data_IF_563423278309
#
_entry.id   IF_563423278309
#
_cell.length_a   1.000
_cell.length_b   1.000
_cell.length_c   1.000
_cell.angle_alpha   90.00
_cell.angle_beta   90.00
_cell.angle_gamma   90.00
#
_symmetry.space_group_name_H-M   'P 1'
#
loop_
_entity.id
_entity.type
_entity.pdbx_description
1 polymer ?
#
# COMPACT_ATOMS: atom_id res chain seq x y z
N UNK A 1 2.27 -1.39 -12.12
CA UNK A 1 2.83 -0.40 -13.89
C UNK A 1 4.67 -0.56 -13.91
N UNK A 2 4.68 0.44 -12.64
CA UNK A 2 6.03 1.00 -12.33
C UNK A 2 6.98 0.16 -12.97
N UNK A 3 6.88 -1.10 -12.26
CA UNK A 3 8.14 -1.80 -12.36
C UNK A 3 8.28 -2.48 -13.91
N UNK A 4 7.19 -2.60 -14.97
CA UNK A 4 7.69 -2.47 -16.25
C UNK A 4 8.45 -1.60 -16.90
N UNK A 5 8.12 -0.70 -16.83
CA UNK A 5 9.01 0.68 -16.95
C UNK A 5 10.18 0.72 -16.44
N UNK A 6 10.32 0.74 -15.50
CA UNK A 6 11.87 0.28 -14.74
C UNK A 6 12.42 -0.11 -15.84
N UNK A 7 11.63 -1.81 -15.80
CA UNK A 7 12.28 -2.48 -16.77
C UNK A 7 12.69 -2.29 -18.12
N UNK A 8 11.87 -1.70 -18.46
CA UNK A 8 11.89 -1.00 -20.21
C UNK A 8 13.23 0.33 -20.47
N UNK A 9 13.20 0.63 -19.04
CA UNK A 9 14.43 2.19 -19.21
C UNK A 9 15.85 1.67 -19.01
N UNK A 10 16.36 0.42 -18.78
CA UNK A 10 17.31 -0.30 -18.17
C UNK A 10 17.88 0.24 -16.99
N UNK A 11 17.13 0.49 -15.87
CA UNK A 11 17.09 0.38 -14.80
C UNK A 11 16.95 -0.73 -13.95
N UNK A 12 17.91 -2.10 -14.44
CA UNK A 12 17.92 -3.22 -13.43
C UNK A 12 17.25 -3.06 -11.83
N UNK A 13 16.14 -3.81 -11.80
CA UNK A 13 15.75 -4.26 -10.57
C UNK A 13 16.15 -6.19 -10.70
N UNK A 14 16.91 -6.27 -10.04
CA UNK A 14 17.29 -7.73 -9.81
C UNK A 14 15.93 -8.25 -9.37
N UNK A 15 15.01 -9.48 -10.00
CA UNK A 15 14.18 -9.97 -9.41
C UNK A 15 14.70 -11.45 -9.18
N UNK A 16 14.16 -12.37 -8.05
CA UNK A 16 14.30 -13.33 -7.78
C UNK A 16 13.28 -14.37 -7.88
N UNK A 17 13.11 -15.11 -8.48
CA UNK A 17 11.90 -16.08 -8.70
C UNK A 17 12.00 -17.03 -7.17
N UNK A 18 10.22 -17.32 -6.67
CA UNK A 18 10.18 -17.59 -5.66
C UNK A 18 10.49 -19.61 -5.65
N UNK A 19 11.22 -20.28 -4.80
CA UNK A 19 11.10 -21.82 -4.78
C UNK A 19 11.03 -21.85 -2.64
N UNK A 20 10.37 -23.13 -3.06
CA UNK A 20 9.85 -23.76 -1.78
C UNK A 20 11.08 -24.42 -0.62
N UNK A 21 10.42 -24.13 0.53
CA UNK A 21 10.65 -25.29 1.47
C UNK A 21 11.94 -25.79 1.81
N UNK A 22 12.18 -25.46 3.08
CA UNK A 22 12.48 -26.83 4.07
C UNK A 22 12.18 -26.10 5.58
N UNK A 23 11.49 -27.27 6.23
CA UNK A 23 11.83 -27.19 8.22
C UNK A 23 13.27 -26.77 8.68
N UNK A 24 13.62 -26.83 9.66
CA UNK A 24 14.62 -27.27 10.19
C UNK A 24 14.09 -27.18 12.21
N UNK A 25 13.84 -28.13 12.76
CA UNK A 25 13.42 -28.35 13.98
C UNK A 25 14.88 -28.38 14.50
N UNK A 26 14.74 -27.90 15.79
CA UNK A 26 16.11 -28.28 16.81
C UNK A 26 15.60 -28.26 18.11
N UNK A 27 15.63 -29.28 18.94
CA UNK A 27 15.16 -30.12 20.03
C UNK A 27 16.18 -28.90 21.04
N UNK A 28 14.95 -29.19 22.55
CA UNK A 28 15.55 -29.09 23.87
C UNK A 28 16.83 -29.25 24.65
N UNK A 29 17.27 -29.06 25.44
CA UNK A 29 18.18 -29.33 26.80
C UNK A 29 17.85 -28.28 27.63
N UNK A 30 17.46 -29.08 28.53
CA UNK A 30 17.26 -28.45 29.91
C UNK A 30 18.25 -29.16 30.76
N UNK A 31 19.10 -28.24 32.16
CA UNK A 31 19.53 -28.67 32.91
C UNK A 31 19.69 -27.24 34.16
N UNK A 32 19.82 -27.34 34.75
CA UNK A 32 19.24 -28.21 36.23
C UNK A 32 19.32 -27.89 37.67
N UNK A 33 18.81 -27.56 38.41
CA UNK A 33 19.35 -27.79 40.17
C UNK A 33 20.14 -26.48 41.02
N UNK A 34 19.05 -25.92 41.78
CA UNK A 34 19.05 -25.80 43.52
C UNK A 34 20.35 -24.97 43.72
N UNK A 35 19.57 -24.31 44.68
CA UNK A 35 19.48 -24.14 46.48
C UNK A 35 20.27 -23.53 47.04
N UNK A 36 19.94 -22.54 48.10
CA UNK A 36 20.34 -21.90 49.41
C UNK A 36 21.21 -20.85 49.51
N UNK A 37 20.70 -19.58 50.34
CA UNK A 37 21.38 -19.32 51.62
C UNK A 37 21.93 -18.13 51.76
N UNK A 38 20.50 -17.61 52.54
CA UNK A 38 20.56 -15.99 53.89
C UNK A 38 21.84 -15.50 53.86
N UNK A 39 20.92 -13.69 53.73
CA UNK A 39 21.33 -13.29 55.16
C UNK A 39 22.44 -12.59 55.38
N UNK A 40 22.54 -11.52 55.97
CA UNK A 40 23.94 -10.56 57.03
C UNK A 40 24.87 -9.98 56.56
N UNK A 41 25.00 -8.78 56.71
CA UNK A 41 25.77 -7.51 57.35
C UNK A 41 25.37 -6.33 57.06
N UNK A 42 24.85 -5.22 57.89
CA UNK A 42 25.05 -3.61 57.98
C UNK A 42 25.89 -3.21 57.83
N UNK A 43 26.60 -2.35 57.20
CA UNK A 43 26.77 -1.27 57.75
C UNK A 43 26.70 -0.07 56.71
N UNK A 44 26.77 1.04 57.63
CA UNK A 44 26.42 2.81 57.31
C UNK A 44 27.82 2.95 56.37
N UNK A 45 27.15 4.19 55.51
CA UNK A 45 28.66 4.85 55.83
C UNK A 45 27.82 6.29 54.17
N UNK A 46 28.07 7.26 54.58
CA UNK A 46 28.05 9.19 54.47
C UNK A 46 27.39 9.59 52.96
N UNK A 47 26.34 10.12 53.01
CA UNK A 47 25.82 11.22 52.14
C UNK A 47 26.83 11.88 51.12
N UNK A 48 26.38 11.98 50.39
CA UNK A 48 26.91 12.82 49.10
C UNK A 48 26.34 13.06 47.53
N UNK A 49 25.38 14.51 47.43
CA UNK A 49 24.86 15.01 46.66
C UNK A 49 24.79 14.15 44.92
N UNK A 50 24.18 13.23 44.64
CA UNK A 50 23.69 13.06 43.60
C UNK A 50 22.98 14.37 42.77
N UNK A 51 23.57 15.34 42.32
CA UNK A 51 22.74 15.88 41.01
C UNK A 51 22.30 14.95 39.84
N UNK A 52 21.40 14.58 40.12
CA UNK A 52 20.50 13.96 39.03
C UNK A 52 20.43 15.02 38.00
N UNK A 53 21.30 15.28 36.82
CA UNK A 53 20.87 15.61 35.61
C UNK A 53 20.49 14.77 34.48
N UNK A 54 19.05 14.93 34.78
CA UNK A 54 17.55 14.37 33.99
C UNK A 54 18.03 15.15 32.43
N UNK A 55 19.31 14.65 31.83
CA UNK A 55 19.21 14.84 30.38
C UNK A 55 17.94 14.08 30.02
N UNK A 56 16.83 14.89 29.78
CA UNK A 56 15.86 14.08 28.67
C UNK A 56 16.70 14.32 27.49
N UNK A 57 17.45 13.66 26.99
CA UNK A 57 17.76 12.98 25.72
C UNK A 57 16.55 12.40 24.97
N UNK A 58 15.55 13.31 24.14
CA UNK A 58 14.96 13.39 23.39
C UNK A 58 15.41 12.86 22.34
N UNK A 59 15.52 11.54 21.80
CA UNK A 59 16.42 10.92 20.85
C UNK A 59 15.20 11.50 19.78
N UNK A 60 15.43 12.50 18.92
CA UNK A 60 14.62 12.91 17.75
C UNK A 60 15.56 11.99 16.75
N UNK A 61 14.25 10.74 16.73
CA UNK A 61 14.69 9.78 15.56
C UNK A 61 14.41 10.50 14.32
N UNK A 62 15.61 10.97 13.71
CA UNK A 62 15.70 11.33 12.43
C UNK A 62 15.02 10.24 11.36
N UNK A 63 13.51 9.94 11.08
CA UNK A 63 13.58 9.08 10.65
C UNK A 63 13.61 9.08 9.16
N UNK A 64 14.66 8.43 8.50
CA UNK A 64 15.17 8.09 7.32
C UNK A 64 14.20 7.59 6.14
N UNK A 65 13.31 8.32 5.15
CA UNK A 65 12.11 7.84 4.92
C UNK A 65 11.03 9.17 4.47
N UNK A 66 9.98 8.22 4.04
CA UNK A 66 8.92 9.27 2.90
C UNK A 66 7.27 9.29 4.15
N UNK A 67 7.25 10.60 4.59
CA UNK A 67 5.01 9.94 5.06
C UNK A 67 4.34 9.87 3.99
N UNK A 68 3.51 9.30 4.37
CA UNK A 68 2.33 8.99 3.30
C UNK A 68 1.26 9.50 4.49
N UNK A 69 0.78 10.38 4.34
CA UNK A 69 -0.56 10.81 5.05
C UNK A 69 -1.98 10.22 4.23
N UNK A 70 -2.54 9.03 4.98
CA UNK A 70 -3.34 8.56 4.51
C UNK A 70 -4.96 8.83 4.86
N UNK A 71 -5.75 9.99 4.33
CA UNK A 71 -6.57 10.35 4.49
C UNK A 71 -7.77 9.87 3.39
N UNK A 72 -9.29 9.40 4.61
CA UNK A 72 -10.82 9.13 4.21
C UNK A 72 -11.46 10.23 4.41
N UNK A 73 -11.93 10.81 2.66
CA UNK A 73 -12.59 11.80 3.08
C UNK A 73 -14.39 11.29 2.30
N UNK A 74 -14.55 9.64 2.73
CA UNK A 74 -14.99 9.33 1.87
C UNK A 74 -16.85 9.63 2.92
N UNK A 75 -18.17 9.38 2.87
CA UNK A 75 -18.84 9.43 3.42
C UNK A 75 -19.00 7.98 4.87
N UNK A 76 -18.02 7.09 4.39
CA UNK A 76 -18.48 5.73 5.01
C UNK A 76 -16.71 5.34 5.48
N UNK A 77 -16.37 4.94 6.87
CA UNK A 77 -15.48 3.86 6.53
C UNK A 77 -14.91 3.51 5.87
N UNK A 78 -12.98 3.22 5.66
CA UNK A 78 -12.41 2.93 4.39
C UNK A 78 -11.39 2.13 5.42
N UNK A 79 -11.00 0.60 4.86
CA UNK A 79 -9.63 -0.17 5.75
C UNK A 79 -8.55 0.13 4.77
N UNK A 80 -7.98 0.76 4.66
CA UNK A 80 -6.85 1.07 4.02
C UNK A 80 -5.85 -0.53 4.21
N UNK A 81 -5.36 -0.88 3.06
CA UNK A 81 -4.42 -2.24 3.00
C UNK A 81 -3.21 -1.73 2.67
N UNK A 82 -2.13 -1.98 2.64
CA UNK A 82 -0.45 -1.43 2.35
C UNK A 82 0.24 -2.72 2.03
N UNK A 83 0.61 -3.02 0.55
CA UNK A 83 1.30 -3.96 0.60
C UNK A 83 3.15 -3.27 0.12
N UNK A 84 4.16 -3.82 0.69
CA UNK A 84 5.41 -3.58 0.59
C UNK A 84 5.60 -4.20 -1.16
N UNK A 85 6.60 -4.45 -1.99
CA UNK A 85 6.91 -4.91 -2.74
C UNK A 85 8.20 -5.67 -2.40
N UNK A 86 8.79 -6.41 -3.01
CA UNK A 86 9.70 -7.37 -3.01
C UNK A 86 10.99 -7.05 -2.34
N UNK A 87 11.59 -7.39 -0.87
CA UNK A 87 12.32 -6.48 -0.24
C UNK A 87 12.46 -5.42 0.72
N UNK A 88 11.16 -4.94 0.61
CA UNK A 88 10.09 -4.13 1.48
C UNK A 88 9.40 -4.39 2.20
N UNK A 89 8.99 -3.52 3.28
CA UNK A 89 8.31 -3.88 4.84
C UNK A 89 7.10 -3.75 4.36
N UNK A 90 5.65 -4.23 4.91
CA UNK A 90 4.11 -3.70 4.98
C UNK A 90 3.89 -2.81 6.32
N UNK A 91 3.58 -1.85 6.28
CA UNK A 91 3.71 -1.28 7.69
C UNK A 91 2.34 -1.26 7.99
N UNK A 92 2.00 -0.82 9.23
CA UNK A 92 1.03 -1.23 9.91
C UNK A 92 0.19 -2.91 9.63
N UNK A 93 1.41 -3.66 9.70
CA UNK A 93 0.60 -5.15 9.41
C UNK A 93 0.14 -5.65 8.16
N UNK A 94 0.05 -4.47 7.46
CA UNK A 94 -0.26 -4.86 5.68
C UNK A 94 -2.02 -3.80 5.83
N UNK A 95 -2.69 -3.53 6.87
CA UNK A 95 -3.95 -3.00 7.07
C UNK A 95 -4.34 -2.24 8.40
N UNK A 96 -5.20 -1.07 8.29
CA UNK A 96 -6.24 -0.46 9.30
C UNK A 96 -7.29 0.10 9.68
N UNK A 97 -7.97 0.58 10.49
CA UNK A 97 -9.20 1.39 9.89
C UNK A 97 -8.99 2.34 10.18
N UNK A 98 -9.65 3.05 9.48
CA UNK A 98 -10.27 4.66 8.62
C UNK A 98 -11.10 5.21 8.88
N UNK A 99 -11.65 5.57 9.83
CA UNK A 99 -13.53 6.44 9.87
C UNK A 99 -13.28 7.64 8.61
N UNK A 100 -14.60 8.38 8.70
CA UNK A 100 -15.04 9.08 7.95
C UNK A 100 -14.02 10.44 8.57
N UNK A 101 -13.64 11.15 7.44
CA UNK A 101 -12.28 12.57 7.83
C UNK A 101 -11.30 12.43 8.65
N UNK A 102 -10.70 11.20 9.00
CA UNK A 102 -9.48 11.17 9.84
C UNK A 102 -8.48 10.36 8.51
N UNK A 103 -7.64 10.95 9.45
CA UNK A 103 -6.35 10.66 8.47
C UNK A 103 -5.67 10.18 9.37
N UNK A 104 -4.17 8.94 8.87
CA UNK A 104 -3.16 8.08 9.66
C UNK A 104 -2.11 8.77 8.94
N UNK A 105 -0.80 8.83 9.61
CA UNK A 105 0.46 8.83 8.89
C UNK A 105 1.17 7.74 8.71
N UNK A 106 1.96 6.92 7.88
CA UNK A 106 2.36 6.02 7.58
C UNK A 106 3.85 6.15 7.39
N UNK A 107 5.03 5.80 8.15
CA UNK A 107 6.46 6.15 7.70
C UNK A 107 6.89 4.58 6.76
N UNK A 108 7.52 4.97 5.75
CA UNK A 108 7.64 3.90 4.99
C UNK A 108 9.65 4.93 5.05
N UNK A 109 9.99 3.32 4.60
CA UNK A 109 11.60 3.75 4.77
C UNK A 109 11.70 4.51 3.29
N UNK A 110 13.85 4.88 2.90
CA UNK A 110 14.05 5.29 1.88
C UNK A 110 13.96 4.14 1.21
N UNK A 111 13.82 4.23 -0.20
CA UNK A 111 13.45 4.00 -1.38
C UNK A 111 11.95 2.68 -1.79
N UNK A 112 11.28 2.64 -0.31
CA UNK A 112 10.21 2.47 -0.14
C UNK A 112 9.75 2.15 -1.45
N UNK A 113 9.58 0.83 -1.91
CA UNK A 113 8.10 0.31 -3.22
C UNK A 113 7.13 0.01 -2.36
N UNK A 114 5.80 0.17 -3.24
CA UNK A 114 4.73 -0.80 -2.87
C UNK A 114 3.58 -0.48 -3.29
N UNK A 115 2.52 -0.54 -2.79
CA UNK A 115 1.08 -0.33 -2.93
C UNK A 115 -0.03 -0.15 -1.86
N UNK A 116 -1.06 0.85 -2.06
CA UNK A 116 -1.81 1.22 -1.21
C UNK A 116 -3.21 0.77 -1.75
N UNK A 117 -3.94 0.56 -1.05
CA UNK A 117 -5.58 0.10 -1.95
C UNK A 117 -6.47 0.68 -0.34
N UNK A 118 -7.78 0.94 -0.83
CA UNK A 118 -8.95 1.20 -0.01
C UNK A 118 -9.84 -0.32 0.27
N UNK A 119 -10.38 -0.49 1.41
CA UNK A 119 -11.33 -1.48 1.23
C UNK A 119 -12.24 -1.18 2.22
N UNK A 120 -13.43 -1.67 1.65
CA UNK A 120 -15.18 -0.98 1.83
C UNK A 120 -15.86 -2.41 2.14
N UNK A 121 -17.13 -1.75 2.96
CA UNK A 121 -17.99 -2.74 3.76
C UNK A 121 -17.31 -3.98 4.48
N UNK A 122 -16.37 -3.89 5.61
CA UNK A 122 -15.91 -4.76 5.98
C UNK A 122 -16.34 -4.59 7.36
N UNK A 123 -16.29 -6.07 7.88
CA UNK A 123 -16.59 -6.50 9.18
C UNK A 123 -15.49 -7.35 9.83
N UNK A 124 -15.02 -6.99 11.26
CA UNK A 124 -13.73 -7.66 11.53
C UNK A 124 -13.85 -7.92 12.63
N UNK A 125 -14.07 -9.22 13.46
CA UNK A 125 -13.53 -9.95 14.43
C UNK A 125 -12.70 -9.11 15.63
N UNK A 126 -13.19 -8.29 16.68
CA UNK A 126 -12.01 -7.80 17.18
C UNK A 126 -10.95 -8.33 18.05
N UNK A 127 -11.15 -9.54 18.64
CA UNK A 127 -10.36 -10.18 19.11
C UNK A 127 -9.28 -11.02 17.81
N UNK A 128 -10.05 -11.30 16.78
CA UNK A 128 -9.02 -12.33 16.01
C UNK A 128 -9.10 -11.46 14.83
N UNK A 129 -9.35 -10.15 14.59
CA UNK A 129 -8.94 -9.31 13.42
C UNK A 129 -9.40 -9.91 11.77
N UNK A 130 -9.92 -10.96 12.19
CA UNK A 130 -10.90 -12.32 11.36
C UNK A 130 -12.23 -11.26 10.40
N UNK A 131 -12.43 -11.91 8.94
CA UNK A 131 -13.99 -11.41 9.06
C UNK A 131 -13.85 -11.25 7.26
N UNK A 132 -14.78 -10.46 6.75
CA UNK A 132 -14.36 -10.12 5.30
C UNK A 132 -14.82 -8.65 4.97
N UNK A 133 -14.54 -8.28 3.32
CA UNK A 133 -14.62 -7.00 2.94
C UNK A 133 -15.30 -7.12 1.80
N UNK A 134 -16.67 -6.37 1.19
CA UNK A 134 -17.21 -6.26 0.04
C UNK A 134 -16.23 -6.16 -1.31
N UNK A 135 -15.27 -5.07 -0.66
CA UNK A 135 -14.37 -5.06 -2.20
C UNK A 135 -12.55 -4.91 -1.76
N UNK A 136 -11.60 -5.33 -2.19
CA UNK A 136 -10.60 -5.06 -1.93
C UNK A 136 -10.21 -5.94 -0.46
N UNK A 137 -10.98 -7.12 -0.52
CA UNK A 137 -10.33 -7.84 0.51
C UNK A 137 -9.10 -8.64 0.56
N UNK A 138 -8.11 -9.01 1.69
CA UNK A 138 -7.14 -9.33 1.59
C UNK A 138 -6.95 -10.97 2.16
N UNK A 139 -7.92 -11.48 2.36
CA UNK A 139 -8.03 -12.78 3.15
C UNK A 139 -8.49 -13.12 4.02
N UNK A 140 -9.92 -12.25 4.22
CA UNK A 140 -10.56 -12.01 5.46
C UNK A 140 -9.87 -11.33 6.20
N UNK A 141 -8.39 -10.92 6.67
CA UNK A 141 -7.46 -10.25 7.26
C UNK A 141 -7.98 -8.66 7.44
N UNK A 142 -8.13 -8.13 8.73
CA UNK A 142 -7.82 -6.44 9.28
C UNK A 142 -6.43 -6.30 8.66
N UNK A 143 -5.40 -6.99 9.53
CA UNK A 143 -4.04 -6.95 8.66
C UNK A 143 -3.45 -7.75 7.58
N UNK A 144 -3.39 -7.14 6.56
CA UNK A 144 -3.31 -8.07 5.50
C UNK A 144 -1.90 -8.97 5.40
N UNK A 145 -0.92 -8.67 6.14
CA UNK A 145 0.29 -9.78 6.33
C UNK A 145 0.97 -10.01 5.20
N UNK A 146 0.88 -9.22 3.93
CA UNK A 146 1.62 -9.45 2.77
C UNK A 146 0.90 -9.66 1.81
N UNK A 147 -0.45 -10.17 2.45
CA UNK A 147 -1.69 -10.49 0.94
C UNK A 147 -2.47 -9.04 0.19
N UNK A 148 -1.77 -9.57 -1.02
CA UNK A 148 -2.75 -8.69 -1.93
C UNK A 148 -3.99 -8.27 -1.69
N UNK A 149 -4.88 -7.55 -2.35
CA UNK A 149 -6.31 -7.47 -2.75
C UNK A 149 -6.79 -8.03 -3.46
N UNK A 150 -8.10 -8.60 -3.25
CA UNK A 150 -9.01 -9.44 -4.54
C UNK A 150 -9.55 -8.37 -5.16
N UNK A 151 -9.26 -8.28 -6.26
CA UNK A 151 -9.66 -7.17 -7.32
C UNK A 151 -11.54 -7.14 -7.35
N UNK A 152 -11.96 -6.43 -7.70
CA UNK A 152 -11.82 -4.90 -8.02
C UNK A 152 -11.29 -4.16 -7.33
N UNK A 153 -10.21 -3.63 -7.14
CA UNK A 153 -9.66 -2.53 -6.31
C UNK A 153 -9.06 -0.87 -7.41
N UNK A 154 -8.91 -0.30 -6.49
CA UNK A 154 -8.29 1.19 -7.21
C UNK A 154 -7.27 0.76 -6.51
N UNK A 155 -5.70 0.91 -7.28
CA UNK A 155 -4.62 1.06 -6.68
C UNK A 155 -3.82 2.29 -6.50
N UNK A 156 -3.22 2.82 -5.67
CA UNK A 156 -2.17 3.63 -5.36
C UNK A 156 -0.43 2.61 -5.54
N UNK A 157 0.18 2.99 -6.83
CA UNK A 157 1.24 2.13 -6.67
C UNK A 157 2.28 3.39 -6.71
N UNK A 158 3.73 2.84 -5.85
CA UNK A 158 4.76 4.19 -5.90
C UNK A 158 6.23 3.03 -5.31
N UNK A 159 7.08 3.78 -5.51
CA UNK A 159 8.57 3.66 -5.69
C UNK A 159 9.26 4.98 -5.28
N UNK A 160 9.65 5.05 -3.80
CA UNK A 160 10.28 6.38 -3.14
C UNK A 160 11.70 6.46 -3.12
N UNK A 161 11.88 6.47 -4.68
CA UNK A 161 13.71 6.20 -4.87
C UNK A 161 13.92 4.96 -4.86
N UNK A 162 15.61 4.59 -5.55
CA UNK A 162 15.99 3.43 -5.44
C UNK A 162 17.50 3.97 -4.71
N UNK A 163 18.18 2.75 -4.85
CA UNK A 163 19.65 2.80 -4.69
C UNK A 163 20.74 3.82 -5.89
N UNK A 164 19.96 3.41 -6.80
CA UNK A 164 20.52 4.60 -8.53
C UNK A 164 19.94 5.59 -7.86
N UNK A 165 19.00 5.94 -7.68
CA UNK A 165 18.08 7.30 -7.98
C UNK A 165 16.70 7.51 -6.42
N UNK A 166 17.43 9.18 -5.98
CA UNK A 166 16.38 9.79 -5.57
C UNK A 166 14.84 9.99 -6.10
N UNK A 167 14.89 9.53 -7.59
CA UNK A 167 13.71 10.00 -7.57
C UNK A 167 12.68 9.07 -7.37
N UNK A 168 11.37 9.73 -7.05
CA UNK A 168 10.32 8.74 -6.79
C UNK A 168 9.42 8.96 -7.92
N UNK A 169 8.87 7.86 -8.07
CA UNK A 169 7.50 7.59 -9.05
C UNK A 169 6.34 7.19 -8.39
N UNK A 170 5.29 7.29 -9.14
CA UNK A 170 3.84 7.21 -8.61
C UNK A 170 2.37 7.18 -9.45
N UNK A 171 1.62 6.61 -9.53
CA UNK A 171 0.40 6.67 -10.04
C UNK A 171 -0.84 5.85 -9.42
N UNK A 172 -1.61 6.42 -10.13
CA UNK A 172 -2.54 5.81 -9.58
C UNK A 172 -3.10 4.58 -10.93
N UNK A 173 -3.25 3.13 -10.60
CA UNK A 173 -3.95 2.14 -11.20
C UNK A 173 -5.39 1.40 -11.47
N UNK A 174 -5.94 1.15 -12.38
CA UNK A 174 -7.52 1.12 -12.42
C UNK A 174 -7.58 -0.59 -13.84
N UNK A 175 -5.75 -1.13 -13.02
CA UNK A 175 -6.03 -2.37 -14.09
C UNK A 175 -6.31 -3.73 -13.93
N UNK A 176 -6.49 -3.27 -11.75
CA UNK A 176 -6.95 -4.49 -11.26
C UNK A 176 -8.58 -3.85 -11.21
N UNK A 177 -9.63 -2.68 -11.76
CA UNK A 177 -10.33 -2.59 -11.52
C UNK A 177 -10.74 -1.18 -10.47
N UNK A 178 -12.03 -0.95 -10.49
CA UNK A 178 -12.14 0.29 -9.74
C UNK A 178 -12.95 0.18 -8.09
N UNK A 179 -13.07 0.21 -7.06
CA UNK A 179 -13.72 0.06 -5.90
C UNK A 179 -14.04 1.38 -5.61
N UNK A 180 -13.59 2.45 -4.80
CA UNK A 180 -13.45 3.58 -4.91
C UNK A 180 -12.34 4.43 -5.07
N UNK A 181 -12.95 5.85 -5.52
CA UNK A 181 -12.25 7.04 -5.61
C UNK A 181 -10.61 7.25 -5.36
N UNK A 182 -9.99 7.70 -5.25
CA UNK A 182 -8.28 8.06 -4.72
C UNK A 182 -7.53 8.59 -5.57
N UNK A 183 -6.91 9.79 -4.67
CA UNK A 183 -5.48 10.50 -5.59
C UNK A 183 -4.57 10.54 -4.85
N UNK A 184 -3.25 10.45 -5.29
CA UNK A 184 -2.22 10.63 -4.56
C UNK A 184 -1.53 12.14 -5.34
N UNK A 185 -0.64 12.62 -3.89
CA UNK A 185 0.09 14.13 -4.27
C UNK A 185 1.16 14.45 -3.48
N UNK A 186 1.63 14.68 -4.28
CA UNK A 186 3.34 15.46 -3.17
C UNK A 186 3.10 16.79 -2.20
N UNK A 187 3.42 16.79 -1.00
CA UNK A 187 3.70 17.90 -0.51
C UNK A 187 5.08 18.51 0.13
N UNK A 188 4.73 19.90 -1.02
CA UNK A 188 6.50 20.27 -0.99
C UNK A 188 7.29 19.68 -2.02
N UNK A 189 6.99 19.45 -3.09
CA UNK A 189 7.38 18.17 -3.88
C UNK A 189 8.22 18.82 -4.67
N UNK A 190 9.74 18.56 -4.92
CA UNK A 190 10.60 19.31 -6.20
C UNK A 190 10.35 18.34 -7.09
N UNK A 191 10.93 18.99 -8.74
CA UNK A 191 11.01 18.40 -9.81
C UNK A 191 9.51 18.67 -10.91
N UNK A 192 9.52 18.43 -11.93
CA UNK A 192 8.45 19.45 -13.07
C UNK A 192 7.67 18.01 -13.48
N UNK A 193 7.59 17.53 -12.78
CA UNK A 193 6.83 16.04 -12.61
C UNK A 193 6.00 16.18 -11.74
N UNK A 194 6.26 16.68 -10.88
CA UNK A 194 5.39 16.32 -9.34
C UNK A 194 3.73 16.83 -9.61
N UNK A 195 2.47 16.11 -9.27
CA UNK A 195 1.70 16.13 -9.50
C UNK A 195 0.71 15.56 -8.93
N UNK A 196 -0.89 15.48 -9.28
CA UNK A 196 -1.97 14.71 -8.94
C UNK A 196 -1.80 13.46 -9.46
N UNK A 197 -1.51 11.84 -9.25
CA UNK A 197 -2.17 10.92 -9.60
C UNK A 197 -3.30 10.64 -9.40
N UNK A 198 -4.95 10.11 -10.10
CA UNK A 198 -5.67 9.72 -9.43
C UNK A 198 -6.67 9.49 -10.71
N UNK A 199 -7.77 8.79 -9.71
CA UNK A 199 -9.37 8.32 -10.35
C UNK A 199 -10.14 9.23 -9.24
N UNK A 200 -10.39 10.49 -9.06
CA UNK A 200 -10.88 11.16 -8.27
C UNK A 200 -12.65 11.37 -8.60
N UNK A 201 -12.93 10.65 -9.80
CA UNK A 201 -14.10 10.87 -10.22
C UNK A 201 -14.98 9.06 -9.97
N UNK A 202 -16.35 8.93 -9.23
CA UNK A 202 -16.46 7.70 -9.21
C UNK A 202 -17.34 6.78 -10.25
N UNK A 203 -16.40 6.23 -10.58
CA UNK A 203 -16.37 5.30 -12.12
C UNK A 203 -17.38 4.31 -11.85
N UNK A 204 -17.87 3.69 -10.54
CA UNK A 204 -18.91 2.99 -10.26
C UNK A 204 -20.38 3.56 -10.79
N UNK A 205 -20.38 4.73 -10.94
CA UNK A 205 -21.30 5.36 -11.99
C UNK A 205 -21.70 5.08 -13.44
N UNK A 206 -20.31 5.09 -14.23
CA UNK A 206 -20.27 5.18 -15.23
C UNK A 206 -20.08 3.40 -15.44
N UNK A 207 -20.32 2.35 -14.74
CA UNK A 207 -19.44 1.25 -14.70
C UNK A 207 -20.30 0.26 -15.60
N UNK A 208 -20.09 0.03 -16.89
CA UNK A 208 -20.47 -0.84 -18.04
C UNK A 208 -21.22 -2.15 -16.77
N UNK A 209 -22.69 -2.56 -17.77
CA UNK A 209 -23.21 -3.87 -16.82
C UNK A 209 -22.60 -4.87 -16.97
N UNK A 210 -21.97 -5.42 -18.12
CA UNK A 210 -20.57 -6.32 -17.73
C UNK A 210 -19.70 -6.40 -17.21
N UNK A 211 -19.27 -5.11 -16.47
CA UNK A 211 -18.09 -5.12 -15.70
C UNK A 211 -18.47 -4.79 -13.98
N UNK A 212 -19.71 -4.52 -13.80
CA UNK A 212 -20.38 -4.56 -12.13
C UNK A 212 -20.32 -5.37 -11.32
N UNK A 213 -20.03 -4.86 -10.17
CA UNK A 213 -19.74 -5.99 -9.00
C UNK A 213 -20.84 -5.44 -8.08
N UNK A 214 -21.80 -5.72 -8.08
CA UNK A 214 -23.12 -5.63 -6.93
C UNK A 214 -22.98 -6.04 -5.68
N UNK A 215 -23.55 -5.73 -4.84
CA UNK A 215 -23.43 -6.39 -3.36
C UNK A 215 -24.86 -5.52 -2.93
N UNK A 216 -26.18 -6.13 -2.38
CA UNK A 216 -27.00 -5.69 -1.67
C UNK A 216 -27.55 -4.32 -2.93
N UNK A 217 -27.94 -4.20 -3.89
CA UNK A 217 -28.43 -3.96 -5.29
C UNK A 217 -27.44 -2.72 -5.15
N UNK A 218 -26.41 -2.85 -4.51
CA UNK A 218 -25.55 -1.24 -4.88
C UNK A 218 -24.25 -1.45 -5.73
N UNK A 219 -24.15 -0.69 -6.84
CA UNK A 219 -22.61 -1.49 -7.58
C UNK A 219 -21.76 -0.74 -6.55
N UNK A 220 -20.78 -1.35 -5.99
CA UNK A 220 -19.83 -1.42 -5.24
C UNK A 220 -18.09 -1.42 -5.81
N UNK A 221 -18.25 -1.88 -7.06
CA UNK A 221 -16.98 -2.24 -7.82
C UNK A 221 -17.56 -2.00 -9.59
N UNK A 222 -16.02 -1.58 -10.36
CA UNK A 222 -16.50 -1.81 -11.87
C UNK A 222 -14.97 -2.88 -12.16
N UNK A 223 -15.03 -4.52 -12.39
CA UNK A 223 -14.17 -4.98 -12.72
C UNK A 223 -13.53 -3.80 -14.56
N UNK A 224 -11.81 -4.40 -14.03
CA UNK A 224 -11.22 -4.10 -15.21
C UNK A 224 -11.63 -5.26 -16.47
N UNK A 225 -11.45 -4.62 -18.13
CA UNK A 225 -11.99 -5.45 -18.69
C UNK A 225 -11.18 -7.16 -18.97
N UNK A 226 -9.53 -6.74 -18.33
CA UNK A 226 -9.02 -8.34 -18.44
C UNK A 226 -9.31 -9.06 -16.89
N UNK A 227 -10.02 -8.40 -15.97
CA UNK A 227 -10.70 -9.36 -15.15
C UNK A 227 -11.96 -9.80 -15.20
N UNK A 228 -12.81 -9.85 -16.08
CA UNK A 228 -14.28 -9.65 -16.44
C UNK A 228 -13.96 -10.91 -17.38
N UNK A 229 -12.69 -10.76 -18.93
CA UNK A 229 -12.40 -11.29 -19.86
C UNK A 229 -11.65 -12.24 -19.79
N UNK A 230 -10.67 -12.22 -18.87
CA UNK A 230 -9.16 -13.15 -18.70
C UNK A 230 -9.04 -13.79 -19.84
N UNK A 231 -9.00 -12.87 -20.86
CA UNK A 231 -8.15 -13.12 -22.15
C UNK A 231 -6.93 -12.53 -22.43
N UNK A 232 -6.28 -13.09 -23.23
CA UNK A 232 -4.71 -12.76 -23.67
C UNK A 232 -4.82 -11.19 -23.86
N UNK A 233 -5.78 -10.97 -24.92
CA UNK A 233 -5.99 -9.12 -25.14
C UNK A 233 -6.60 -8.40 -24.44
N UNK A 234 -7.02 -9.11 -23.61
CA UNK A 234 -7.64 -7.84 -22.38
C UNK A 234 -6.42 -7.67 -21.37
N UNK A 235 -6.18 -8.68 -20.98
CA UNK A 235 -4.55 -8.92 -20.06
C UNK A 235 -3.59 -8.17 -20.61
N UNK A 236 -3.46 -7.81 -21.65
CA UNK A 236 -1.84 -8.10 -22.59
C UNK A 236 -1.07 -8.98 -22.42
N UNK A 237 -0.93 -10.26 -22.49
CA UNK A 237 -0.66 -11.20 -21.95
C UNK A 237 -0.26 -12.16 -23.17
N UNK A 238 0.87 -13.06 -23.32
CA UNK A 238 0.74 -14.06 -25.01
C UNK A 238 1.20 -12.74 -25.78
N UNK A 239 0.61 -13.58 -26.97
CA UNK A 239 0.91 -12.92 -28.08
C UNK A 239 0.60 -11.22 -27.96
N UNK A 240 -0.50 -10.40 -27.04
CA UNK A 240 -0.35 -9.55 -26.51
C UNK A 240 0.28 -8.49 -26.00
N UNK A 241 1.71 -8.83 -25.30
CA UNK A 241 2.34 -8.58 -24.88
C UNK A 241 3.18 -8.01 -25.35
N UNK A 242 3.33 -6.17 -25.10
CA UNK A 242 4.24 -4.76 -25.50
C UNK A 242 3.48 -4.59 -27.01
N UNK A 243 2.42 -5.39 -27.37
CA UNK A 243 1.57 -5.20 -28.81
C UNK A 243 -0.21 -4.46 -27.92
N UNK A 244 0.09 -4.15 -27.00
CA UNK A 244 -1.61 -4.22 -26.40
C UNK A 244 -2.20 -3.18 -26.90
N UNK A 245 -3.63 -2.88 -27.56
CA UNK A 245 -4.01 -1.90 -27.67
C UNK A 245 -4.95 -0.96 -26.68
N UNK A 246 -5.75 -0.15 -26.70
CA UNK A 246 -6.27 0.41 -25.58
C UNK A 246 -7.93 -0.24 -26.28
N UNK A 247 -8.94 -0.58 -25.21
CA UNK A 247 -10.13 -1.47 -25.63
C UNK A 247 -11.15 -0.82 -25.00
N UNK A 248 -12.10 -0.45 -25.57
CA UNK A 248 -13.35 0.51 -25.60
C UNK A 248 -13.89 0.60 -23.46
N UNK A 249 -13.61 -0.50 -23.12
CA UNK A 249 -13.75 -0.36 -21.55
C UNK A 249 -12.29 0.36 -21.22
N UNK A 250 -10.98 0.19 -21.41
CA UNK A 250 -9.89 0.94 -21.29
C UNK A 250 -10.07 2.42 -21.65
N UNK A 251 -10.48 2.83 -22.75
CA UNK A 251 -11.07 4.32 -23.11
C UNK A 251 -12.23 5.19 -22.32
N UNK A 252 -12.97 4.14 -21.87
CA UNK A 252 -14.13 4.56 -20.45
C UNK A 252 -13.47 4.79 -19.64
N UNK A 253 -12.17 3.89 -18.85
CA UNK A 253 -11.89 4.13 -18.01
C UNK A 253 -10.91 5.03 -18.05
N UNK A 254 -10.30 5.42 -18.98
CA UNK A 254 -9.38 6.71 -19.32
C UNK A 254 -10.38 8.03 -19.16
N UNK A 255 -11.00 8.27 -20.64
CA UNK A 255 -12.24 9.39 -19.90
C UNK A 255 -12.78 9.71 -18.71
N UNK A 256 -13.30 8.57 -18.02
CA UNK A 256 -13.17 9.05 -16.51
C UNK A 256 -12.47 9.47 -15.40
N UNK A 257 -11.09 9.24 -15.61
CA UNK A 257 -10.39 9.05 -14.55
C UNK A 257 -8.66 9.26 -15.73
N UNK A 258 -8.39 10.50 -16.43
CA UNK A 258 -7.71 10.74 -16.99
C UNK A 258 -6.35 10.53 -16.59
N UNK A 259 -6.14 10.83 -15.28
CA UNK A 259 -5.17 11.15 -14.62
C UNK A 259 -4.65 9.44 -13.87
N UNK A 260 -5.08 8.56 -13.94
CA UNK A 260 -5.02 7.36 -13.61
C UNK A 260 -4.61 6.46 -14.85
N UNK A 261 -3.50 5.12 -14.65
CA UNK A 261 -3.82 4.23 -15.43
C UNK A 261 -4.98 3.13 -16.25
N UNK A 262 -5.46 3.12 -17.10
CA UNK A 262 -6.55 2.44 -17.27
C UNK A 262 -6.84 0.72 -17.77
N UNK A 263 -4.77 0.57 -17.93
CA UNK A 263 -4.98 -1.04 -18.69
C UNK A 263 -3.47 -1.18 -18.08
N UNK A 264 -2.96 -2.46 -18.63
CA UNK A 264 -1.76 -2.69 -18.13
C UNK A 264 -0.49 -2.06 -19.46
N UNK A 265 -1.08 -1.36 -20.17
CA UNK A 265 0.24 -0.54 -21.33
C UNK A 265 -0.49 0.81 -21.42
N UNK A 266 -1.13 1.22 -20.57
CA UNK A 266 -1.99 2.93 -21.14
C UNK A 266 -0.30 3.63 -21.08
N UNK A 267 -0.60 4.62 -22.00
CA UNK A 267 0.42 5.66 -21.88
C UNK A 267 0.96 5.96 -20.71
N UNK A 268 2.73 6.50 -20.58
CA UNK A 268 3.31 6.78 -18.89
C UNK A 268 2.84 8.23 -18.98
N UNK A 269 2.19 9.25 -19.14
CA UNK A 269 1.72 10.62 -18.81
C UNK A 269 1.10 10.82 -17.87
N UNK A 270 0.26 9.48 -17.30
CA UNK A 270 -0.04 9.11 -15.91
C UNK A 270 1.60 9.08 -14.89
N UNK A 271 1.74 8.42 -15.15
CA UNK A 271 3.45 8.08 -14.25
C UNK A 271 3.89 9.80 -13.58
N UNK A 272 3.60 9.70 -12.94
CA UNK A 272 4.22 11.06 -11.74
C UNK A 272 5.47 10.99 -11.33
N UNK A 273 6.63 11.64 -11.77
CA UNK A 273 8.05 11.96 -10.91
C UNK A 273 8.22 13.36 -10.23
N UNK A 274 8.59 12.60 -9.05
CA UNK A 274 8.61 13.92 -8.17
C UNK A 274 9.92 13.48 -6.87
N UNK A 275 10.32 14.39 -6.22
CA UNK A 275 11.31 14.26 -4.58
C UNK A 275 10.54 15.14 -4.22
N UNK A 276 9.35 14.70 -2.76
CA UNK A 276 9.08 15.12 -1.72
C UNK A 276 9.31 14.45 -0.49
N UNK A 277 9.10 14.84 0.23
CA UNK A 277 9.76 14.11 2.20
C UNK A 277 7.97 13.33 2.36
N UNK A 278 6.99 13.88 1.82
CA UNK A 278 5.59 13.60 2.24
C UNK A 278 4.49 13.76 1.24
N UNK A 279 3.66 12.51 0.90
CA UNK A 279 2.79 12.32 -0.07
C UNK A 279 1.02 12.08 0.65
N UNK A 280 0.26 13.05 0.17
CA UNK A 280 -0.83 12.90 0.43
C UNK A 280 -1.68 11.74 -0.29
N UNK A 281 -2.50 11.01 0.39
CA UNK A 281 -3.38 9.58 -0.73
C UNK A 281 -4.59 9.70 0.57
N UNK A 282 -5.71 10.32 -0.55
CA UNK A 282 -7.07 10.73 -0.48
C UNK A 282 -7.90 9.96 -0.91
N UNK A 283 -8.45 9.06 -0.26
CA UNK A 283 -9.77 8.30 -0.79
C UNK A 283 -11.35 8.86 -0.85
N UNK A 284 -11.83 9.07 -1.42
CA UNK A 284 -12.76 10.05 -1.99
C UNK A 284 -12.58 11.48 -2.01
N UNK A 285 -11.58 11.80 -2.63
CA UNK A 285 -11.12 13.26 -3.02
C UNK A 285 -12.22 14.07 -3.21
N UNK A 286 -12.13 15.68 -2.35
CA UNK A 286 -13.02 16.55 -2.97
C UNK A 286 -12.63 16.64 -4.56
N UNK A 287 -14.20 16.92 -4.77
CA UNK A 287 -14.06 17.83 -6.02
C UNK A 287 -14.36 19.37 -6.24
#
# INVERSE_FOLDING_TARGET
MIRKWLKTRNLHIAFFPSQQHHEMKHNTVEQGRSRNGSTFLNSMLSSSHYFLFFCILVSISDTDGTELIVANNCKESVWPAILGNGGHPSPKHGGFYLGSGEEVVVQVPEGWSGRIWGRQGCYFDQQTGKGYCQTGDCGGLLQCNGIGGVPPATLVEMTLGTSKSALHFYDVSLADGFNLPVSMKPVSGSGAGCGVAGCEANLNVYCPSALVVERNGKVVGCKSACLAAKSDRYCCTGEFAGRCKPTVFARLFKTVCPNAYSYAFDDSSVLKTCVAPRYVITFCPPH
#
